data_IF_139121052605
#
_entry.id   IF_139121052605
#
_cell.length_a   1.000
_cell.length_b   1.000
_cell.length_c   1.000
_cell.angle_alpha   90.00
_cell.angle_beta   90.00
_cell.angle_gamma   90.00
#
_symmetry.space_group_name_H-M   'P 1'
#
loop_
_entity.id
_entity.type
_entity.pdbx_description
1 polymer ?
#
# COMPACT_ATOMS: atom_id res chain seq x y z
N UNK A 1 -1.80 -39.20 33.73
CA UNK A 1 -1.03 -38.14 33.74
C UNK A 1 -1.89 -37.16 32.56
N UNK A 2 -1.47 -36.11 33.70
CA UNK A 2 -2.58 -34.76 33.18
C UNK A 2 -2.13 -34.03 31.78
N UNK A 3 -2.52 -33.91 30.73
CA UNK A 3 -2.22 -33.44 29.79
C UNK A 3 -1.30 -31.53 30.06
N UNK A 4 -0.46 -32.04 29.04
CA UNK A 4 0.68 -31.01 28.32
C UNK A 4 -0.43 -29.64 28.42
N UNK A 5 0.12 -28.17 28.77
CA UNK A 5 -1.00 -27.15 28.57
C UNK A 5 -0.89 -26.31 27.10
N UNK A 6 -2.05 -26.36 26.51
CA UNK A 6 -2.04 -25.75 25.42
C UNK A 6 -1.63 -24.62 25.78
N UNK A 7 -0.75 -23.71 24.32
CA UNK A 7 -0.27 -22.46 24.18
C UNK A 7 -1.04 -21.39 24.83
N UNK A 8 -0.34 -20.49 25.14
CA UNK A 8 -0.75 -19.23 26.04
C UNK A 8 -1.25 -18.46 24.76
N UNK A 9 -2.18 -18.02 24.55
CA UNK A 9 -2.36 -16.72 23.83
C UNK A 9 -1.69 -16.07 22.37
N UNK A 10 -2.42 -16.39 21.27
CA UNK A 10 -2.10 -15.94 19.91
C UNK A 10 -3.11 -15.45 20.25
N UNK A 11 -3.09 -14.00 20.17
CA UNK A 11 -3.97 -12.95 20.00
C UNK A 11 -4.57 -13.03 18.50
N UNK A 12 -6.17 -13.01 18.52
CA UNK A 12 -6.19 -12.83 16.88
C UNK A 12 -5.65 -11.83 15.89
N UNK A 13 -5.36 -12.29 14.63
CA UNK A 13 -4.86 -11.69 13.91
C UNK A 13 -5.33 -10.04 13.48
N UNK A 14 -4.96 -8.90 13.27
CA UNK A 14 -5.31 -8.07 13.13
C UNK A 14 -6.29 -7.88 11.91
N UNK A 15 -5.97 -8.61 10.99
CA UNK A 15 -7.57 -9.19 9.55
C UNK A 15 -7.24 -10.54 9.52
N UNK A 16 -8.17 -11.07 8.75
CA UNK A 16 -8.18 -12.28 8.52
C UNK A 16 -7.41 -12.68 7.43
N UNK A 17 -6.15 -13.84 7.86
CA UNK A 17 -5.24 -13.89 7.08
C UNK A 17 -5.87 -14.96 6.06
N UNK A 18 -5.12 -14.63 4.59
CA UNK A 18 -5.80 -15.95 3.51
C UNK A 18 -4.82 -17.19 3.96
N UNK A 19 -5.09 -18.08 2.77
CA UNK A 19 -4.20 -19.60 3.25
C UNK A 19 -2.64 -19.45 2.34
N UNK A 20 -2.55 -18.59 1.62
CA UNK A 20 -1.51 -17.59 0.72
C UNK A 20 -0.64 -16.96 1.81
N UNK A 21 -1.00 -16.21 2.88
CA UNK A 21 -0.20 -15.27 4.00
C UNK A 21 0.35 -16.03 5.02
N UNK A 22 -0.51 -17.54 5.21
CA UNK A 22 -0.37 -18.35 6.28
C UNK A 22 1.09 -19.54 5.41
N UNK A 23 1.19 -19.72 4.09
CA UNK A 23 1.90 -20.30 3.24
C UNK A 23 3.31 -19.27 3.63
N UNK A 24 3.25 -18.23 3.25
CA UNK A 24 4.37 -17.15 3.09
C UNK A 24 4.50 -17.54 4.97
N UNK A 25 4.01 -16.94 5.81
CA UNK A 25 4.50 -16.73 7.31
C UNK A 25 5.37 -18.17 7.63
N UNK A 26 5.02 -19.47 6.74
CA UNK A 26 5.71 -20.33 7.02
C UNK A 26 7.52 -20.77 6.20
N UNK A 27 7.75 -19.55 5.56
CA UNK A 27 8.64 -19.64 5.41
C UNK A 27 9.68 -19.16 5.42
N UNK A 28 10.72 -19.20 5.28
CA UNK A 28 12.36 -17.97 6.11
C UNK A 28 12.28 -16.85 4.78
N UNK A 29 12.96 -15.76 4.65
CA UNK A 29 13.42 -15.12 4.12
C UNK A 29 14.16 -15.08 2.81
N UNK A 30 14.61 -16.32 3.38
CA UNK A 30 15.62 -16.77 2.08
C UNK A 30 15.11 -17.87 1.24
N UNK A 31 14.19 -18.64 1.27
CA UNK A 31 12.97 -19.18 0.89
C UNK A 31 11.94 -18.54 -0.14
N UNK A 32 11.83 -16.91 0.22
CA UNK A 32 10.97 -16.41 -0.61
C UNK A 32 11.81 -15.93 -1.50
N UNK A 33 10.64 -15.82 -2.82
CA UNK A 33 11.14 -15.68 -4.49
C UNK A 33 10.42 -14.30 -4.75
N UNK A 34 11.54 -13.01 -4.96
CA UNK A 34 10.95 -11.70 -5.04
C UNK A 34 9.85 -11.77 -6.26
N UNK A 35 9.33 -11.34 -6.14
CA UNK A 35 8.27 -10.73 -7.32
C UNK A 35 9.41 -9.67 -8.27
N UNK A 36 10.00 -10.04 -9.31
CA UNK A 36 10.29 -9.01 -10.59
C UNK A 36 9.30 -8.21 -11.55
N UNK A 37 10.31 -7.41 -12.47
CA UNK A 37 9.01 -7.00 -12.86
C UNK A 37 8.47 -7.53 -14.05
N UNK A 38 8.67 -8.90 -14.73
CA UNK A 38 8.31 -9.45 -15.50
C UNK A 38 6.47 -10.33 -14.90
N UNK A 39 7.07 -10.75 -13.70
CA UNK A 39 6.41 -11.51 -12.41
C UNK A 39 5.03 -10.42 -12.59
N UNK A 40 5.44 -9.07 -11.94
CA UNK A 40 4.31 -7.72 -11.26
C UNK A 40 3.63 -7.75 -13.21
N UNK A 41 3.85 -7.80 -14.07
CA UNK A 41 3.52 -7.18 -15.46
C UNK A 41 2.60 -8.14 -15.59
N UNK A 42 2.95 -9.61 -15.61
CA UNK A 42 2.29 -10.45 -15.82
C UNK A 42 0.60 -10.99 -14.85
N UNK A 43 0.61 -10.42 -13.55
CA UNK A 43 0.09 -10.83 -12.26
C UNK A 43 -1.06 -9.70 -12.85
N UNK A 44 -0.40 -7.77 -12.91
CA UNK A 44 -1.37 -7.05 -13.06
C UNK A 44 -2.30 -6.99 -14.55
N UNK A 45 -1.49 -7.91 -15.70
CA UNK A 45 -2.24 -7.84 -16.94
C UNK A 45 -3.59 -9.04 -16.41
N UNK A 46 -3.19 -9.66 -15.83
CA UNK A 46 -4.28 -11.05 -15.97
C UNK A 46 -5.00 -10.78 -14.46
N UNK A 47 -5.31 -9.57 -13.91
CA UNK A 47 -5.54 -8.85 -12.71
C UNK A 47 -5.57 -9.95 -11.77
N UNK A 48 -4.50 -10.64 -11.78
CA UNK A 48 -4.66 -11.74 -10.45
C UNK A 48 -3.48 -11.54 -9.40
N UNK A 49 -4.68 -10.05 -8.91
CA UNK A 49 -3.54 -9.44 -7.84
C UNK A 49 -3.49 -9.82 -6.49
N UNK A 50 -4.69 -10.74 -6.34
CA UNK A 50 -4.13 -11.75 -4.94
C UNK A 50 -2.82 -12.79 -4.86
N UNK A 51 -2.21 -12.91 -6.05
CA UNK A 51 -0.79 -13.02 -5.92
C UNK A 51 0.01 -12.61 -5.43
N UNK A 52 0.23 -10.76 -5.07
CA UNK A 52 1.07 -10.18 -4.70
C UNK A 52 1.59 -10.28 -2.80
N UNK A 53 2.72 -10.74 -2.70
CA UNK A 53 2.86 -11.29 -1.81
C UNK A 53 4.07 -10.23 -0.79
N UNK A 54 4.32 -10.06 0.50
CA UNK A 54 5.25 -9.86 1.20
C UNK A 54 6.12 -10.63 1.45
N UNK A 55 7.30 -10.36 1.63
CA UNK A 55 8.41 -11.09 2.14
C UNK A 55 7.84 -11.23 3.81
N UNK A 56 8.50 -13.16 4.23
CA UNK A 56 8.15 -13.62 5.18
C UNK A 56 7.75 -12.53 6.34
N UNK A 57 9.14 -11.57 6.64
CA UNK A 57 9.38 -11.27 7.80
C UNK A 57 8.90 -9.50 7.84
N UNK A 58 8.66 -9.26 6.72
CA UNK A 58 7.83 -8.13 6.25
C UNK A 58 6.10 -8.24 6.68
N UNK A 59 5.55 -9.44 6.23
CA UNK A 59 4.32 -9.68 6.73
C UNK A 59 3.98 -10.00 8.25
N UNK A 60 5.04 -10.66 9.00
CA UNK A 60 5.18 -10.67 10.06
C UNK A 60 5.39 -9.39 10.58
N UNK A 61 5.48 -8.21 10.66
CA UNK A 61 6.10 -6.91 11.12
C UNK A 61 4.74 -6.29 10.79
N UNK A 62 4.35 -6.59 9.12
CA UNK A 62 2.75 -5.62 8.77
C UNK A 62 1.73 -5.84 10.11
N UNK A 63 1.49 -7.31 10.32
CA UNK A 63 0.59 -8.37 11.24
C UNK A 63 0.87 -7.39 12.66
N UNK A 64 2.45 -7.31 13.58
CA UNK A 64 2.25 -6.81 14.88
C UNK A 64 1.83 -5.50 14.39
N UNK A 65 2.72 -4.65 13.62
CA UNK A 65 2.36 -3.54 13.62
C UNK A 65 0.58 -2.79 13.35
N UNK A 66 0.18 -3.87 12.46
CA UNK A 66 -1.26 -3.31 12.23
C UNK A 66 -2.26 -3.63 13.45
N UNK A 67 -1.89 -4.61 14.38
CA UNK A 67 -2.36 -4.74 15.43
C UNK A 67 -2.33 -3.23 16.35
N UNK A 68 -0.92 -3.04 16.88
CA UNK A 68 -0.34 -1.65 17.39
C UNK A 68 -1.02 -0.63 17.27
N UNK A 69 -1.11 0.01 15.67
CA UNK A 69 -1.92 0.88 14.93
C UNK A 69 -3.41 0.92 15.38
N UNK A 70 -3.71 -0.42 15.06
CA UNK A 70 -5.19 -0.20 15.41
C UNK A 70 -5.69 -0.44 17.08
N UNK A 71 -4.57 -0.79 17.80
CA UNK A 71 -4.68 -0.16 19.46
C UNK A 71 -4.75 1.64 19.48
N UNK A 72 -4.04 2.08 18.84
CA UNK A 72 -3.34 3.50 19.23
C UNK A 72 -4.63 4.16 18.72
N UNK A 73 -4.59 3.89 17.15
CA UNK A 73 -5.21 5.01 16.06
C UNK A 73 -7.20 4.59 16.03
N UNK A 74 -7.33 3.23 16.69
CA UNK A 74 -8.72 2.66 16.38
C UNK A 74 -8.95 1.99 14.99
N UNK A 75 -8.20 2.78 13.54
CA UNK A 75 -7.93 1.71 12.49
C UNK A 75 -6.83 2.29 11.60
N UNK A 76 -6.28 1.84 11.04
CA UNK A 76 -5.45 1.68 9.82
C UNK A 76 -5.97 3.15 8.92
N UNK A 77 -6.88 3.51 8.96
CA UNK A 77 -7.50 4.12 8.16
C UNK A 77 -7.32 6.04 8.84
N UNK A 78 -7.38 5.91 10.03
CA UNK A 78 -7.28 7.13 10.91
C UNK A 78 -5.98 6.98 11.36
N UNK A 79 -4.67 6.37 10.90
CA UNK A 79 -3.45 6.40 11.59
C UNK A 79 -3.19 7.05 9.99
N UNK A 80 -3.21 6.44 8.79
CA UNK A 80 -3.31 7.18 7.67
C UNK A 80 -3.72 8.65 7.39
N UNK A 81 -4.82 8.85 7.62
CA UNK A 81 -5.53 10.08 7.87
C UNK A 81 -4.56 11.37 8.85
N UNK A 82 -4.26 10.87 9.58
CA UNK A 82 -3.94 12.00 10.75
C UNK A 82 -2.69 11.82 10.64
N UNK A 83 -1.31 11.07 10.12
CA UNK A 83 -0.01 10.92 10.63
C UNK A 83 0.52 11.08 8.96
N UNK A 84 -0.43 10.35 7.65
CA UNK A 84 0.34 10.25 6.48
C UNK A 84 -0.15 11.46 5.84
N UNK A 85 -1.59 11.51 5.53
CA UNK A 85 -2.12 12.13 5.04
C UNK A 85 -2.49 13.93 5.47
N UNK A 86 -2.36 14.05 6.52
CA UNK A 86 -2.79 14.96 7.51
C UNK A 86 -4.70 15.31 7.02
N UNK A 87 -5.10 14.78 6.79
CA UNK A 87 -6.52 14.92 6.34
C UNK A 87 -7.51 14.83 7.59
N UNK A 88 -8.38 15.53 7.67
CA UNK A 88 -9.49 15.51 9.12
C UNK A 88 -10.30 14.41 9.69
N UNK A 89 -10.12 13.38 9.90
CA UNK A 89 -10.89 12.15 10.71
C UNK A 89 -12.03 12.68 10.53
N UNK A 90 -13.08 13.53 11.13
CA UNK A 90 -14.56 13.94 11.33
C UNK A 90 -15.46 14.50 10.07
N UNK A 91 -14.30 14.68 8.88
CA UNK A 91 -15.30 14.52 7.80
C UNK A 91 -14.59 13.67 6.53
N UNK A 92 -16.13 13.24 5.09
CA UNK A 92 -15.78 12.41 5.01
C UNK A 92 -14.63 13.24 3.40
N UNK A 93 -13.38 12.92 3.22
CA UNK A 93 -12.28 13.33 2.27
C UNK A 93 -12.77 13.62 1.23
N UNK A 94 -13.74 12.88 0.54
CA UNK A 94 -14.35 13.36 -0.90
C UNK A 94 -15.21 14.78 -0.88
N UNK A 95 -15.84 14.76 0.36
CA UNK A 95 -16.48 15.96 0.36
C UNK A 95 -15.46 17.41 0.75
N UNK A 96 -13.87 17.08 0.92
CA UNK A 96 -12.94 17.73 0.90
C UNK A 96 -12.08 18.28 0.04
N UNK A 97 -12.78 17.57 -0.95
CA UNK A 97 -12.08 17.83 -2.77
C UNK A 97 -12.21 19.39 -3.31
N UNK A 98 -11.26 19.77 -3.86
CA UNK A 98 -11.15 21.07 -4.16
C UNK A 98 -11.81 20.83 -5.67
N UNK A 99 -11.58 19.40 -6.59
CA UNK A 99 -12.03 19.62 -7.36
C UNK A 99 -12.29 18.15 -7.52
N UNK A 100 -14.14 18.29 -8.03
CA UNK A 100 -14.50 16.71 -7.90
C UNK A 100 -14.05 15.90 -8.73
N UNK A 101 -13.21 15.77 -9.51
CA UNK A 101 -12.49 14.97 -10.55
C UNK A 101 -10.91 14.58 -10.38
N UNK A 102 -11.44 13.07 -10.04
CA UNK A 102 -10.12 12.49 -9.66
C UNK A 102 -8.82 12.97 -10.22
N UNK A 103 -7.88 12.92 -9.45
CA UNK A 103 -6.41 13.28 -9.60
C UNK A 103 -6.20 14.81 -10.58
N UNK A 104 -7.01 15.82 -10.71
CA UNK A 104 -7.46 17.25 -11.30
C UNK A 104 -6.95 17.90 -10.51
N UNK A 105 -6.49 17.45 -9.08
CA UNK A 105 -5.57 19.34 -8.09
C UNK A 105 -5.10 18.31 -7.19
N UNK A 106 -3.67 18.78 -7.46
CA UNK A 106 -2.84 18.40 -6.40
C UNK A 106 -2.77 18.23 -4.89
N UNK A 107 -4.04 19.13 -4.08
CA UNK A 107 -4.33 18.86 -3.21
C UNK A 107 -5.44 18.26 -2.60
N UNK A 108 -6.18 17.27 -3.80
CA UNK A 108 -6.85 16.34 -3.19
C UNK A 108 -6.37 14.71 -3.70
N UNK A 109 -4.58 14.74 -3.92
CA UNK A 109 -4.07 13.53 -3.93
C UNK A 109 -2.81 13.86 -3.02
N UNK A 110 -2.15 12.79 -2.56
CA UNK A 110 -0.81 12.26 -2.04
C UNK A 110 -0.41 11.29 -2.72
N UNK A 111 1.04 11.57 -2.85
CA UNK A 111 1.92 9.90 -3.19
C UNK A 111 2.85 10.30 -2.82
N UNK A 112 3.04 8.47 -1.73
CA UNK A 112 3.82 8.08 -0.49
C UNK A 112 4.56 7.20 -1.09
N UNK A 113 5.99 7.35 -0.77
CA UNK A 113 6.40 5.65 -0.51
C UNK A 113 5.46 4.65 0.34
N UNK A 114 5.07 3.51 -0.08
CA UNK A 114 4.59 1.83 0.50
C UNK A 114 5.51 2.16 1.65
N UNK A 115 4.82 2.09 3.13
CA UNK A 115 5.55 1.65 4.20
C UNK A 115 5.88 0.18 4.22
N UNK A 116 4.31 -0.83 3.97
CA UNK A 116 4.40 -1.70 3.97
C UNK A 116 4.43 -2.19 2.18
N UNK A 117 5.34 -2.39 1.68
CA UNK A 117 6.05 -2.88 -0.11
C UNK A 117 5.74 -4.40 -0.10
N UNK A 118 4.90 -4.88 -1.35
CA UNK A 118 5.42 -5.83 -2.05
C UNK A 118 6.80 -6.46 -1.40
N UNK A 119 7.21 -7.99 -1.49
CA UNK A 119 8.51 -8.77 -1.98
C UNK A 119 8.65 -8.36 -3.19
N UNK A 120 9.49 -6.72 -3.95
CA UNK A 120 9.86 -7.14 -4.82
C UNK A 120 11.31 -6.90 -5.17
N UNK A 121 12.15 -6.96 -6.34
CA UNK A 121 13.37 -7.22 -6.61
C UNK A 121 13.44 -6.03 -5.63
N UNK A 122 15.11 -5.30 -5.66
CA UNK A 122 15.39 -4.30 -5.65
C UNK A 122 15.65 -2.91 -6.14
N UNK A 123 15.28 -3.00 -7.41
CA UNK A 123 15.22 -1.92 -8.39
C UNK A 123 14.11 -1.58 -8.48
N UNK A 124 12.67 -1.98 -7.96
CA UNK A 124 11.20 -1.87 -7.87
C UNK A 124 11.35 -0.66 -6.53
N UNK A 125 10.71 0.27 -6.60
CA UNK A 125 10.15 0.99 -6.21
C UNK A 125 8.13 1.09 -6.06
N UNK A 126 7.96 0.82 -5.04
CA UNK A 126 6.03 0.90 -4.37
C UNK A 126 6.12 2.07 -4.15
N UNK A 127 5.14 3.13 -4.54
CA UNK A 127 4.37 4.28 -4.14
C UNK A 127 2.73 4.12 -3.91
N UNK A 128 1.99 4.67 -2.75
CA UNK A 128 0.71 4.56 -3.35
C UNK A 128 0.39 5.98 -3.49
N UNK A 129 -0.76 6.25 -4.48
CA UNK A 129 -1.21 7.96 -4.88
C UNK A 129 -2.06 7.32 -4.10
N UNK A 130 -2.49 8.37 -2.85
CA UNK A 130 -4.15 8.04 -2.09
C UNK A 130 -4.74 9.99 -2.51
N UNK A 131 -6.68 9.27 -2.66
CA UNK A 131 -7.12 10.58 -3.37
C UNK A 131 -8.43 10.37 -2.51
N UNK A 132 -8.61 11.86 -2.18
CA UNK A 132 -9.47 11.86 -1.20
C UNK A 132 -10.89 11.47 -2.30
N UNK A 133 -10.91 12.05 -4.14
CA UNK A 133 -12.15 11.45 -5.01
C UNK A 133 -12.55 9.78 -4.34
N UNK A 134 -13.68 9.33 -4.57
CA UNK A 134 -13.38 8.11 -4.62
C UNK A 134 -13.60 8.03 -6.52
N UNK A 135 -13.13 6.94 -6.59
CA UNK A 135 -12.79 6.08 -7.92
C UNK A 135 -13.92 5.12 -8.14
N UNK A 136 -15.42 5.25 -9.30
CA UNK A 136 -15.71 4.57 -9.49
C UNK A 136 -15.17 3.08 -10.23
N UNK A 137 -16.13 2.01 -9.85
CA UNK A 137 -16.05 0.98 -9.93
C UNK A 137 -17.19 0.57 -10.63
N UNK A 138 -17.21 -0.76 -11.90
CA UNK A 138 -18.29 -1.43 -12.16
C UNK A 138 -18.53 -2.53 -11.56
N UNK A 139 -19.86 -2.34 -10.79
CA UNK A 139 -20.20 -3.35 -10.26
C UNK A 139 -21.11 -4.57 -10.77
N UNK A 140 -20.79 -4.28 -11.90
CA UNK A 140 -21.43 -5.87 -12.74
C UNK A 140 -19.78 -7.29 -12.59
N UNK A 141 -18.67 -6.33 -12.93
CA UNK A 141 -17.24 -6.72 -12.85
C UNK A 141 -17.22 -7.46 -11.76
N UNK A 142 -17.63 -7.60 -10.51
CA UNK A 142 -17.52 -7.91 -9.32
C UNK A 142 -16.52 -6.40 -8.92
N UNK A 143 -16.53 -5.10 -8.91
CA UNK A 143 -15.74 -3.69 -8.31
C UNK A 143 -14.61 -3.77 -9.23
N UNK A 144 -14.42 -4.21 -10.49
CA UNK A 144 -13.35 -3.70 -10.71
C UNK A 144 -13.69 -2.45 -11.78
N UNK A 145 -12.17 -1.36 -12.02
CA UNK A 145 -12.64 0.13 -12.77
C UNK A 145 -13.36 -0.06 -14.17
N UNK A 146 -14.37 1.17 -13.74
CA UNK A 146 -15.15 1.84 -15.19
C UNK A 146 -13.84 2.21 -16.25
N UNK A 147 -13.95 1.72 -17.67
CA UNK A 147 -13.42 2.33 -18.22
C UNK A 147 -12.85 3.63 -18.42
N UNK A 148 -13.77 4.33 -17.87
CA UNK A 148 -13.35 6.38 -17.70
C UNK A 148 -12.28 5.84 -16.23
N UNK A 149 -12.86 5.63 -15.47
CA UNK A 149 -11.81 5.59 -13.96
C UNK A 149 -10.64 5.14 -14.55
N UNK A 150 -10.04 3.70 -15.63
CA UNK A 150 -8.83 3.26 -15.73
C UNK A 150 -8.41 4.08 -16.88
N UNK A 151 -8.98 5.01 -17.96
CA UNK A 151 -8.80 6.06 -18.64
C UNK A 151 -8.17 7.28 -17.84
N UNK A 152 -8.64 7.64 -16.78
CA UNK A 152 -8.22 8.85 -15.96
C UNK A 152 -7.40 8.45 -15.26
N UNK A 153 -7.05 7.56 -14.82
CA UNK A 153 -6.02 6.83 -13.98
C UNK A 153 -4.62 6.70 -14.70
N UNK A 154 -4.80 6.27 -16.01
CA UNK A 154 -3.65 6.42 -16.91
C UNK A 154 -3.51 7.63 -17.47
N UNK A 155 -4.58 8.10 -17.81
CA UNK A 155 -3.96 9.81 -18.24
C UNK A 155 -2.92 10.76 -16.61
N UNK A 156 -3.46 10.24 -15.48
CA UNK A 156 -2.89 10.59 -14.30
C UNK A 156 -1.59 10.08 -14.00
N UNK A 157 -1.16 8.32 -14.14
CA UNK A 157 0.06 8.50 -14.29
C UNK A 157 0.90 8.54 -15.24
N UNK A 158 0.53 8.72 -16.95
CA UNK A 158 1.39 9.07 -17.64
C UNK A 158 1.97 10.73 -17.45
N UNK A 159 0.98 11.52 -17.58
CA UNK A 159 1.30 12.64 -17.13
C UNK A 159 2.22 13.16 -15.79
N UNK A 160 2.15 12.19 -14.79
CA UNK A 160 2.70 12.53 -13.41
C UNK A 160 4.24 11.99 -13.52
N UNK A 161 4.31 10.15 -13.76
CA UNK A 161 5.63 9.68 -13.68
C UNK A 161 6.16 9.08 -14.50
N UNK A 162 5.18 9.10 -16.10
CA UNK A 162 6.32 8.95 -17.23
C UNK A 162 6.62 10.06 -17.92
N UNK A 163 6.05 11.03 -18.25
CA UNK A 163 6.43 12.04 -18.36
C UNK A 163 7.37 12.81 -18.03
N UNK A 164 8.02 12.50 -16.63
CA UNK A 164 9.36 12.89 -15.66
C UNK A 164 10.09 12.39 -16.08
N UNK A 165 9.74 10.77 -16.38
CA UNK A 165 10.93 9.96 -16.51
C UNK A 165 11.54 10.41 -18.28
N UNK A 166 10.72 10.62 -18.85
CA UNK A 166 10.98 10.89 -20.44
C UNK A 166 12.85 11.71 -20.42
N UNK A 167 12.36 12.41 -19.65
CA UNK A 167 13.62 13.18 -19.41
C UNK A 167 14.98 12.81 -19.29
N UNK A 168 15.16 11.36 -18.91
CA UNK A 168 16.32 10.91 -18.12
C UNK A 168 16.54 9.39 -18.85
N UNK A 169 15.42 8.69 -19.32
CA UNK A 169 15.02 6.88 -19.57
C UNK A 169 14.26 7.10 -20.91
N UNK A 170 14.85 6.65 -22.05
CA UNK A 170 13.93 6.51 -23.14
C UNK A 170 12.78 5.49 -23.39
N UNK A 171 13.23 4.26 -21.97
CA UNK A 171 11.89 3.48 -21.98
C UNK A 171 11.03 4.14 -20.66
N UNK A 172 11.23 5.17 -20.76
CA UNK A 172 10.37 5.42 -19.39
C UNK A 172 8.82 4.80 -19.13
N UNK A 173 8.25 5.09 -20.46
CA UNK A 173 6.94 4.22 -20.38
C UNK A 173 7.06 2.90 -19.69
N UNK A 174 7.70 2.16 -19.90
CA UNK A 174 8.34 0.58 -19.62
C UNK A 174 8.49 0.19 -18.08
N UNK A 175 8.81 1.61 -17.81
CA UNK A 175 9.53 1.62 -16.02
C UNK A 175 8.13 1.96 -14.96
N UNK A 176 7.01 2.75 -15.54
CA UNK A 176 5.91 2.36 -14.72
C UNK A 176 4.81 1.60 -14.98
N UNK A 177 4.21 1.08 -13.73
CA UNK A 177 3.19 0.00 -13.93
C UNK A 177 1.98 0.72 -12.57
N UNK A 178 0.91 0.58 -12.68
CA UNK A 178 -0.08 0.83 -11.82
C UNK A 178 -1.20 -0.28 -11.38
N UNK A 179 -1.79 -0.25 -10.31
CA UNK A 179 -2.83 -1.04 -9.73
C UNK A 179 -4.17 -0.77 -8.95
N UNK A 180 -5.23 -1.23 -9.37
CA UNK A 180 -5.89 -0.65 -7.87
C UNK A 180 -6.36 -2.22 -7.33
N UNK A 181 -5.86 -2.33 -5.94
CA UNK A 181 -6.80 -3.08 -4.89
C UNK A 181 -8.12 -3.52 -5.10
N UNK A 182 -8.84 -4.40 -5.79
CA UNK A 182 -9.82 -4.35 -5.72
C UNK A 182 -10.82 -4.02 -3.69
N UNK A 183 -12.02 -4.44 -3.73
CA UNK A 183 -12.28 -4.40 -2.57
C UNK A 183 -11.97 -5.45 -0.82
N UNK A 184 -12.30 -6.42 -1.73
CA UNK A 184 -11.84 -7.70 -1.08
C UNK A 184 -10.40 -7.67 -0.60
N UNK A 185 -9.12 -7.30 -1.23
CA UNK A 185 -8.01 -7.07 -1.09
C UNK A 185 -7.61 -5.96 -0.13
N UNK A 186 -7.94 -5.08 -0.26
CA UNK A 186 -7.67 -3.59 0.27
C UNK A 186 -7.75 -3.82 2.03
N UNK A 187 -6.46 -3.54 2.88
CA UNK A 187 -6.59 -3.88 4.00
C UNK A 187 -6.92 -2.05 4.45
N UNK A 188 -7.13 -0.99 3.48
CA UNK A 188 -8.10 0.28 3.65
C UNK A 188 -9.09 0.62 2.95
N UNK A 189 -10.42 0.26 3.52
CA UNK A 189 -11.20 -0.19 2.03
C UNK A 189 -11.77 1.99 1.89
N UNK A 190 -11.58 2.89 3.31
CA UNK A 190 -12.38 3.82 3.27
C UNK A 190 -11.56 4.68 2.58
N UNK A 191 -10.23 4.78 2.29
CA UNK A 191 -9.70 5.79 1.13
C UNK A 191 -9.46 5.27 0.10
N UNK A 192 -9.67 6.46 -1.24
CA UNK A 192 -9.43 5.27 -2.54
C UNK A 192 -7.94 6.00 -2.51
N UNK A 193 -7.14 4.23 -3.35
CA UNK A 193 -5.32 4.58 -3.58
C UNK A 193 -5.61 3.72 -4.61
N UNK A 194 -4.67 4.18 -5.82
CA UNK A 194 -3.50 3.55 -6.33
C UNK A 194 -2.33 3.14 -6.11
N UNK A 195 -2.27 1.58 -6.58
CA UNK A 195 -0.35 1.68 -6.45
C UNK A 195 0.31 1.48 -7.97
N UNK A 196 1.71 2.24 -7.42
CA UNK A 196 2.58 3.07 -8.66
C UNK A 196 3.62 2.08 -8.47
N UNK A 197 3.83 1.20 -9.40
CA UNK A 197 5.43 0.05 -9.47
C UNK A 197 6.27 1.41 -10.09
N UNK A 198 7.66 1.69 -9.91
CA UNK A 198 8.52 2.27 -10.54
C UNK A 198 9.93 1.34 -11.01
N UNK A 199 10.47 1.16 -11.85
CA UNK A 199 12.08 0.88 -11.85
C UNK A 199 12.82 0.96 -12.30
N UNK A 200 14.17 1.27 -11.62
CA UNK A 200 15.55 1.52 -11.52
C UNK A 200 15.10 3.44 -11.59
N UNK A 201 14.14 3.59 -10.94
CA UNK A 201 13.86 4.99 -10.84
C UNK A 201 14.87 5.60 -9.38
N UNK A 202 15.63 6.75 -9.87
CA UNK A 202 16.70 7.33 -8.77
C UNK A 202 15.59 7.85 -7.58
N UNK A 203 16.18 7.83 -6.46
CA UNK A 203 15.34 8.13 -4.98
C UNK A 203 15.48 9.67 -5.44
N UNK A 204 15.86 10.76 -6.02
CA UNK A 204 15.75 11.88 -6.24
C UNK A 204 14.89 12.62 -6.66
N UNK A 205 14.15 11.14 -7.95
CA UNK A 205 12.69 11.41 -8.80
C UNK A 205 11.80 11.00 -7.63
N UNK A 206 12.13 10.12 -6.79
CA UNK A 206 10.76 9.20 -6.20
C UNK A 206 11.12 10.63 -4.64
N UNK A 207 12.14 11.45 -4.26
CA UNK A 207 11.49 12.53 -3.70
C UNK A 207 10.61 13.50 -3.89
N UNK A 208 11.07 13.63 -5.37
CA UNK A 208 10.02 15.04 -6.16
C UNK A 208 9.03 14.55 -5.94
N UNK A 209 8.30 13.62 -6.19
CA UNK A 209 6.95 13.05 -6.05
C UNK A 209 6.53 12.81 -4.31
N UNK A 210 7.01 12.50 -3.41
CA UNK A 210 6.82 11.87 -1.97
C UNK A 210 6.97 12.60 -1.60
N UNK A 211 8.17 14.02 -1.14
CA UNK A 211 8.31 14.59 -0.55
C UNK A 211 8.86 13.84 1.04
N UNK A 212 9.36 12.84 0.84
CA UNK A 212 10.22 11.48 1.46
C UNK A 212 11.46 11.23 1.35
N UNK A 213 12.25 11.14 1.71
CA UNK A 213 13.46 11.07 1.51
C UNK A 213 13.79 9.41 2.05
N UNK A 214 14.46 9.22 1.01
CA UNK A 214 15.16 7.22 1.34
C UNK A 214 14.95 7.11 3.03
N UNK A 215 14.24 5.54 3.45
CA UNK A 215 14.16 5.20 4.34
C UNK A 215 14.03 3.79 4.37
N UNK A 216 13.92 3.18 5.59
CA UNK A 216 13.89 1.35 5.83
C UNK A 216 12.24 1.46 5.88
N UNK A 217 11.99 0.83 4.58
CA UNK A 217 10.33 0.36 4.85
C UNK A 217 10.27 -1.14 5.74
N UNK A 218 9.12 -1.65 5.67
CA UNK A 218 8.68 -2.27 6.27
C UNK A 218 9.37 -1.95 8.08
N UNK A 219 9.19 -0.95 8.28
CA UNK A 219 9.48 -0.85 9.71
C UNK A 219 8.52 -1.21 10.30
N UNK A 220 8.60 -1.76 12.00
CA UNK A 220 7.66 -1.89 12.55
C UNK A 220 7.13 -0.98 13.66
N UNK A 221 8.04 0.45 13.78
CA UNK A 221 7.95 1.11 14.59
C UNK A 221 7.37 2.17 13.82
N UNK A 222 7.50 2.21 12.34
CA UNK A 222 6.77 3.49 12.24
C UNK A 222 5.65 4.06 12.43
N UNK A 223 5.42 4.93 12.95
CA UNK A 223 3.82 5.66 13.16
C UNK A 223 3.74 5.44 15.16
N UNK A 224 4.23 4.40 15.30
CA UNK A 224 4.59 4.45 16.89
C UNK A 224 5.17 4.88 18.22
N UNK A 225 5.93 6.21 17.14
CA UNK A 225 7.08 7.00 18.29
C UNK A 225 6.37 7.97 19.20
N UNK A 226 5.16 8.17 19.19
CA UNK A 226 4.53 8.88 20.33
C UNK A 226 3.50 7.76 21.02
N UNK A 227 3.67 5.93 21.44
CA UNK A 227 2.92 5.29 21.73
C UNK A 227 3.22 5.45 23.26
N UNK A 228 2.01 5.78 24.34
CA UNK A 228 2.60 5.89 25.74
C UNK A 228 3.23 4.29 26.01
N UNK A 229 4.91 4.62 26.58
CA UNK A 229 5.68 3.57 27.40
C UNK A 229 4.41 2.45 28.05
N UNK A 230 3.78 1.43 28.02
CA UNK A 230 3.17 0.62 28.46
C UNK A 230 3.56 0.48 30.10
N UNK A 231 3.02 1.13 31.32
CA UNK A 231 3.15 1.03 32.14
C UNK A 231 3.71 -0.81 32.31
N UNK A 232 4.73 -0.83 33.24
CA UNK A 232 4.36 -2.46 33.84
C UNK A 232 3.48 -2.57 34.95
N UNK A 233 2.90 -3.82 34.56
CA UNK A 233 1.94 -4.26 35.57
C UNK A 233 2.65 -4.59 36.61
N UNK A 234 2.47 -4.29 37.50
CA UNK A 234 3.06 -4.57 39.22
C UNK A 234 2.63 -5.44 39.97
#
# INVERSE_FOLDING_TARGET
>A
MPKVPTDPESAPAPFQLTALDREILSQTDEEYISHDWENLKDIIATNSLHLFKRKPSDLANYISWSTAIKSLYGTITNYICLERLRWPLNLDPATQCVDPTPFADSRDYRILRNDWPYGVTPDISHLVVWVKNAIPVDEQTGGDLTPESRRSIDEFVHRTFVVRLEEEFPDAKARVMWFKNWTALQSVRSLEHIHVLVRGVPDEIIFEWTGEPARKLSDPTVGLENAPIPTPVV
#
